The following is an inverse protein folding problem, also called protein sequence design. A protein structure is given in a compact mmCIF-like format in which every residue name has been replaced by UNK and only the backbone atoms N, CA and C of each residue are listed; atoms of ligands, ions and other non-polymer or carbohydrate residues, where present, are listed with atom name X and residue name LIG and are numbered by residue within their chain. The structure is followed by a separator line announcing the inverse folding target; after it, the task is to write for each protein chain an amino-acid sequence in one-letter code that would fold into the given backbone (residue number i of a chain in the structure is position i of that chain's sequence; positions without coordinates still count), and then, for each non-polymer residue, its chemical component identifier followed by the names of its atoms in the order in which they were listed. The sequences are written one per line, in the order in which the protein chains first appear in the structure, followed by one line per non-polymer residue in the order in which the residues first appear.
data_IF_440886807074
#
_entry.id   IF_440886807074
#
_cell.length_a   1.000
_cell.length_b   1.000
_cell.length_c   1.000
_cell.angle_alpha   90.00
_cell.angle_beta   90.00
_cell.angle_gamma   90.00
#
_symmetry.space_group_name_H-M   'P 1'
#
loop_
_entity.id
_entity.type
_entity.pdbx_description
1 polymer ?
#
# COMPACT_ATOMS: atom_id res chain seq x y z
N UNK A 1 -14.30 -2.42 -7.47
CA UNK A 1 -15.19 -1.08 -7.06
C UNK A 1 -15.11 -0.35 -6.21
N UNK A 2 -15.21 0.91 -5.44
CA UNK A 2 -15.78 1.23 -4.51
C UNK A 2 -16.78 2.84 -4.88
N UNK A 3 -17.60 2.88 -3.70
CA UNK A 3 -18.57 3.89 -3.78
C UNK A 3 -17.87 4.96 -3.10
N UNK A 4 -17.44 5.83 -2.88
CA UNK A 4 -16.87 6.60 -2.02
C UNK A 4 -17.38 8.18 -1.97
N UNK A 5 -18.38 8.80 -1.33
CA UNK A 5 -18.78 10.47 -1.37
C UNK A 5 -18.82 10.50 -3.28
N UNK A 6 -20.65 9.55 -3.40
CA UNK A 6 -20.92 8.96 -4.61
C UNK A 6 -19.67 8.95 -5.79
N UNK A 7 -18.94 8.94 -5.69
CA UNK A 7 -17.53 8.63 -6.67
C UNK A 7 -17.36 7.04 -7.04
N UNK A 8 -17.88 5.96 -7.95
CA UNK A 8 -17.08 4.88 -8.15
C UNK A 8 -15.70 4.65 -8.30
N UNK A 9 -14.64 4.79 -7.27
CA UNK A 9 -13.19 4.27 -7.05
C UNK A 9 -12.62 2.59 -7.64
N UNK A 10 -11.86 2.43 -8.29
CA UNK A 10 -11.31 0.98 -8.77
C UNK A 10 -10.53 0.85 -6.84
N UNK A 11 -10.78 -0.66 -6.74
CA UNK A 11 -10.08 -1.07 -5.60
C UNK A 11 -8.99 -1.94 -5.80
N UNK A 12 -7.65 -1.47 -5.26
CA UNK A 12 -6.88 -2.40 -5.73
C UNK A 12 -6.28 -2.89 -3.89
N UNK A 13 -6.18 -4.33 -4.01
CA UNK A 13 -6.18 -4.88 -2.76
C UNK A 13 -4.89 -5.62 -2.21
N UNK A 14 -4.12 -5.22 -1.55
CA UNK A 14 -2.75 -5.17 -1.56
C UNK A 14 -2.20 -6.65 -1.46
N UNK A 15 -3.05 -7.25 0.08
CA UNK A 15 -3.11 -9.07 0.01
C UNK A 15 -2.62 -9.30 -1.38
N UNK A 16 -3.25 -9.48 -2.75
CA UNK A 16 -3.21 -9.85 -4.05
C UNK A 16 -1.80 -9.65 -4.68
N UNK A 17 -1.60 -7.52 -4.84
CA UNK A 17 -0.67 -7.51 -5.48
C UNK A 17 1.06 -7.93 -4.53
N UNK A 18 1.24 -8.31 -3.59
CA UNK A 18 2.28 -8.71 -3.07
C UNK A 18 2.33 -10.33 -2.17
N UNK A 19 1.06 -11.16 -2.89
CA UNK A 19 0.91 -12.30 -2.61
C UNK A 19 0.62 -13.09 -1.22
N UNK A 20 0.69 -12.17 -0.22
CA UNK A 20 0.27 -11.98 1.58
C UNK A 20 -0.90 -12.26 1.76
N UNK A 21 -1.25 -13.23 2.74
CA UNK A 21 -2.40 -13.72 3.69
C UNK A 21 -2.76 -12.56 4.37
N UNK A 22 -4.20 -12.03 3.89
CA UNK A 22 -4.72 -10.83 4.33
C UNK A 22 -5.54 -11.31 5.71
N UNK A 23 -5.48 -10.15 6.54
CA UNK A 23 -6.41 -9.99 7.75
C UNK A 23 -7.73 -10.18 7.61
N UNK A 24 -7.88 -9.81 6.69
CA UNK A 24 -9.60 -10.03 5.56
C UNK A 24 -9.88 -9.79 4.32
N UNK A 25 -10.37 -10.76 3.59
CA UNK A 25 -10.28 -10.91 2.15
C UNK A 25 -11.22 -10.32 1.37
N UNK A 26 -12.78 -9.39 2.47
CA UNK A 26 -13.89 -8.85 2.09
C UNK A 26 -13.42 -7.30 2.80
N UNK A 27 -13.84 -6.60 1.54
CA UNK A 27 -13.28 -4.79 1.51
C UNK A 27 -14.20 -4.68 2.82
N UNK A 28 -15.63 -5.00 3.29
CA UNK A 28 -15.99 -4.40 4.00
C UNK A 28 -15.93 -4.75 5.71
N UNK A 29 -15.04 -6.05 5.99
CA UNK A 29 -14.49 -6.23 6.80
C UNK A 29 -12.81 -5.61 7.10
N UNK A 30 -12.73 -5.08 6.21
CA UNK A 30 -11.37 -4.17 5.99
C UNK A 30 -11.10 -3.17 6.16
N UNK A 31 -9.65 -2.58 6.60
CA UNK A 31 -9.77 -0.84 6.34
C UNK A 31 -10.17 -0.29 4.52
N UNK A 32 -10.15 0.72 4.31
CA UNK A 32 -10.47 1.13 3.08
C UNK A 32 -9.56 2.27 2.75
N UNK A 33 -8.09 2.75 2.33
CA UNK A 33 -7.64 4.07 2.12
C UNK A 33 -7.68 4.63 0.57
N UNK A 34 -8.51 5.46 0.79
CA UNK A 34 -8.72 6.36 -0.80
C UNK A 34 -7.31 6.80 -0.68
N UNK A 35 -6.35 6.85 -1.90
CA UNK A 35 -5.16 7.83 -2.12
C UNK A 35 -5.17 7.93 -3.67
N UNK A 36 -4.61 8.89 -3.48
CA UNK A 36 -4.43 9.97 -5.32
C UNK A 36 -2.53 10.10 -5.46
N UNK A 37 -2.70 9.96 -7.03
CA UNK A 37 -1.26 10.12 -7.29
C UNK A 37 -1.83 10.90 -9.30
N UNK A 38 -1.32 11.95 -9.41
CA UNK A 38 -0.94 12.56 -10.33
C UNK A 38 -2.67 12.78 -11.13
N UNK A 39 -3.69 12.71 -9.98
CA UNK A 39 -5.18 12.96 -9.82
C UNK A 39 -5.93 11.81 -10.65
N UNK A 40 -4.89 10.88 -10.78
CA UNK A 40 -5.61 9.06 -10.34
C UNK A 40 -6.37 9.19 -9.15
N UNK A 41 -7.35 9.06 -8.81
CA UNK A 41 -7.85 8.31 -7.37
C UNK A 41 -8.46 6.46 -7.21
N UNK A 42 -8.07 6.13 -6.36
CA UNK A 42 -8.23 4.79 -5.62
C UNK A 42 -8.12 4.98 -4.41
N UNK A 43 -8.99 3.30 -4.21
CA UNK A 43 -8.82 2.89 -2.97
C UNK A 43 -7.56 1.98 -2.95
N UNK A 44 -7.37 1.54 -1.49
CA UNK A 44 -5.90 0.51 -0.79
C UNK A 44 -7.03 -0.73 0.20
N UNK A 45 -7.01 -1.88 0.15
CA UNK A 45 -7.67 -2.72 0.95
C UNK A 45 -6.58 -2.78 1.99
N UNK A 46 -6.62 -2.52 2.90
CA UNK A 46 -5.27 -2.70 3.97
C UNK A 46 -5.80 -3.38 5.48
N UNK A 47 -5.27 -4.10 6.26
CA UNK A 47 -5.26 -4.58 7.12
C UNK A 47 -5.55 -3.75 8.70
N UNK A 48 -4.77 -2.94 9.01
CA UNK A 48 -4.39 -1.45 10.03
C UNK A 48 -3.89 -0.33 9.47
N UNK A 49 -4.28 0.30 10.41
CA UNK A 49 -3.79 2.00 10.10
C UNK A 49 -3.18 2.37 11.33
N UNK A 50 -1.65 2.00 11.42
CA UNK A 50 -0.82 2.19 12.13
C UNK A 50 -0.48 3.79 12.95
N UNK A 51 -0.79 4.54 12.30
CA UNK A 51 -0.47 6.21 12.22
C UNK A 51 0.27 7.05 10.94
N UNK A 52 1.01 7.98 11.53
CA UNK A 52 1.62 8.59 10.78
C UNK A 52 2.90 8.42 11.41
N UNK A 53 4.09 8.21 10.85
CA UNK A 53 5.44 8.14 11.40
C UNK A 53 6.43 8.75 10.10
N UNK A 54 7.38 9.56 10.70
CA UNK A 54 8.43 9.62 9.78
C UNK A 54 9.65 8.85 9.81
N UNK A 55 9.99 8.37 8.86
CA UNK A 55 10.84 7.57 8.34
C UNK A 55 12.26 8.00 7.46
N UNK A 56 13.11 7.11 7.36
CA UNK A 56 14.16 7.43 5.99
C UNK A 56 14.60 6.40 5.53
N UNK A 57 13.92 6.29 4.42
CA UNK A 57 13.44 5.40 3.23
C UNK A 57 15.54 4.87 2.63
N UNK A 58 15.38 3.73 2.81
CA UNK A 58 16.71 3.14 2.39
C UNK A 58 16.44 2.37 1.08
N UNK A 59 17.74 2.30 0.65
CA UNK A 59 17.71 1.18 -0.82
C UNK A 59 17.38 -0.65 -0.23
N UNK A 60 16.95 -0.84 -0.49
CA UNK A 60 16.93 -2.58 -0.42
C UNK A 60 17.77 -3.30 -0.96
N UNK A 61 19.06 -2.58 -1.72
CA UNK A 61 20.14 -2.49 -2.55
C UNK A 61 20.01 -3.31 -4.20
N UNK A 62 20.82 -3.71 -4.69
CA UNK A 62 20.62 -3.88 -6.07
C UNK A 62 19.52 -4.61 -6.50
N UNK A 63 19.74 -6.30 -6.03
CA UNK A 63 19.30 -6.96 -6.17
C UNK A 63 17.65 -6.90 -6.10
N UNK A 64 17.22 -5.69 -4.90
CA UNK A 64 15.54 -6.27 -5.04
C UNK A 64 15.01 -4.71 -5.13
N UNK A 65 16.16 -3.51 -6.19
CA UNK A 65 15.98 -2.61 -6.68
C UNK A 65 14.57 -2.48 -7.79
N UNK A 66 14.30 -3.26 -8.66
CA UNK A 66 12.88 -3.35 -9.19
C UNK A 66 11.96 -3.71 -8.86
N UNK A 67 11.60 -4.18 -8.18
CA UNK A 67 11.23 -5.13 -7.15
C UNK A 67 9.35 -4.10 -7.27
N UNK A 68 8.28 -4.64 -7.61
CA UNK A 68 7.17 -4.24 -8.74
C UNK A 68 6.23 -3.86 -7.42
N UNK A 69 6.05 -2.06 -7.22
CA UNK A 69 5.18 -1.37 -6.77
C UNK A 69 5.80 -1.35 -4.78
N UNK A 70 7.47 -1.35 -4.93
CA UNK A 70 8.32 -1.01 -3.70
C UNK A 70 9.22 -0.01 -3.80
N UNK A 71 8.87 0.99 -3.63
CA UNK A 71 10.10 2.24 -3.74
C UNK A 71 11.32 1.75 -2.96
N UNK A 72 11.06 1.11 -1.49
CA UNK A 72 12.47 1.25 -0.87
C UNK A 72 12.27 0.13 0.61
N UNK A 73 12.67 0.43 1.72
CA UNK A 73 12.54 -0.04 2.92
C UNK A 73 12.87 0.82 3.82
N UNK A 74 12.67 0.67 5.36
CA UNK A 74 13.34 1.23 6.33
C UNK A 74 12.77 -0.02 7.65
N UNK A 75 14.44 0.93 8.46
CA UNK A 75 13.86 0.03 9.81
C UNK A 75 13.14 0.71 11.12
N UNK A 76 12.03 0.38 11.01
CA UNK A 76 11.19 0.74 12.26
C UNK A 76 12.09 0.84 13.65
N UNK A 77 11.18 1.77 14.61
CA UNK A 77 11.81 1.92 15.55
C UNK A 77 11.61 0.88 16.82
N UNK A 78 10.88 -0.05 16.15
CA UNK A 78 11.20 -1.46 17.05
C UNK A 78 11.84 -2.87 16.24
N UNK A 79 13.05 -2.25 15.43
CA UNK A 79 13.68 -3.02 14.35
C UNK A 79 13.20 -3.56 13.64
N UNK A 80 11.78 -3.87 13.36
CA UNK A 80 11.43 -4.51 12.19
C UNK A 80 11.43 -3.75 11.20
N UNK A 81 11.50 -4.39 9.83
CA UNK A 81 11.96 -3.57 8.56
C UNK A 81 10.48 -3.33 7.93
N UNK A 82 10.02 -2.03 7.46
CA UNK A 82 8.75 -1.56 7.01
C UNK A 82 9.17 -1.50 4.98
N UNK A 83 8.15 -1.64 4.44
CA UNK A 83 8.21 -1.66 3.12
C UNK A 83 7.98 -0.41 2.53
N UNK A 84 8.49 0.76 1.94
CA UNK A 84 7.46 1.43 1.01
C UNK A 84 6.89 1.29 -0.36
N UNK A 85 5.76 1.35 -0.18
CA UNK A 85 5.08 0.94 -1.58
C UNK A 85 5.11 2.14 -2.46
N UNK A 86 5.55 1.84 -3.38
CA UNK A 86 5.68 2.61 -4.90
C UNK A 86 3.91 2.55 -5.27
N UNK A 87 3.23 3.95 -5.16
CA UNK A 87 1.77 3.89 -5.39
C UNK A 87 1.24 4.35 -6.62
N UNK A 88 2.73 5.21 -7.29
CA UNK A 88 2.29 4.97 -8.73
C UNK A 88 2.39 3.31 -9.77
N UNK A 89 3.36 3.02 -8.87
CA UNK A 89 3.84 1.34 -9.50
C UNK A 89 2.50 0.51 -9.42
N UNK A 90 1.27 0.80 -8.76
CA UNK A 90 -0.02 0.09 -8.31
C UNK A 90 -1.19 0.33 -9.40
N UNK A 91 -1.10 1.67 -9.84
CA UNK A 91 -1.94 2.15 -10.51
C UNK A 91 -1.69 1.70 -12.34
N UNK A 92 -0.83 1.26 -12.72
CA UNK A 92 -0.73 0.91 -13.98
C UNK A 92 -1.28 -0.19 -15.09
#
# INVERSE_FOLDING_TARGET
MIRVRNKLLPLVRLHQVFAVEPGSVKPWEALVVVVEHENIQFCLQVDELVGKQEIVIKSLGERLKNLPGIAGGAIMGDGRVGLIIDVAGLVR
#
